data_IF_588626978588
#
_entry.id   IF_588626978588
#
_cell.length_a   1.000
_cell.length_b   1.000
_cell.length_c   1.000
_cell.angle_alpha   90.00
_cell.angle_beta   90.00
_cell.angle_gamma   90.00
#
_symmetry.space_group_name_H-M   'P 1'
#
loop_
_entity.id
_entity.type
_entity.pdbx_description
1 polymer ?
#
# COMPACT_ATOMS: atom_id res chain seq x y z
N UNK A 1 0.06 17.00 -4.32
CA UNK A 1 0.29 15.98 -2.70
C UNK A 1 -0.84 14.88 -2.80
N UNK A 2 -1.97 15.60 -2.87
CA UNK A 2 -2.77 14.79 -2.52
C UNK A 2 -3.20 13.72 -3.94
N UNK A 3 -2.85 14.02 -5.20
CA UNK A 3 -3.41 13.33 -6.75
C UNK A 3 -2.16 12.13 -6.05
N UNK A 4 -1.43 12.29 -5.78
CA UNK A 4 -0.35 10.89 -5.50
C UNK A 4 -0.82 10.01 -4.60
N UNK A 5 -1.35 10.52 -3.53
CA UNK A 5 -2.16 9.86 -2.72
C UNK A 5 -3.19 9.33 -2.90
N UNK A 6 -4.19 9.82 -3.97
CA UNK A 6 -5.23 9.12 -4.58
C UNK A 6 -4.73 7.96 -5.32
N UNK A 7 -3.57 7.76 -5.89
CA UNK A 7 -2.96 6.80 -6.89
C UNK A 7 -1.72 6.12 -5.82
N UNK A 8 -1.58 6.18 -5.05
CA UNK A 8 -0.88 5.27 -3.56
C UNK A 8 -2.09 4.56 -3.27
N UNK A 9 -3.42 4.84 -2.61
CA UNK A 9 -4.45 4.05 -2.38
C UNK A 9 -5.40 3.47 -3.03
N UNK A 10 -4.98 3.61 -4.53
CA UNK A 10 -5.95 2.77 -5.42
C UNK A 10 -5.53 1.23 -5.15
N UNK A 11 -6.58 0.13 -5.11
CA UNK A 11 -6.09 -0.52 -5.24
C UNK A 11 -5.51 -1.67 -5.80
N UNK A 12 -5.72 -1.16 -7.14
CA UNK A 12 -5.47 -1.50 -8.72
C UNK A 12 -3.94 -0.96 -9.02
N UNK A 13 -3.55 0.09 -8.32
CA UNK A 13 -2.47 0.39 -8.76
C UNK A 13 -1.53 -0.70 -9.26
N UNK A 14 -0.81 -1.60 -8.64
CA UNK A 14 0.42 -2.43 -9.37
C UNK A 14 -0.72 -2.79 -11.10
N UNK A 15 -1.83 -2.91 -11.17
CA UNK A 15 -2.19 -3.33 -12.83
C UNK A 15 -2.28 -2.26 -13.27
N UNK A 16 -2.54 -0.71 -13.30
CA UNK A 16 -2.78 0.28 -13.79
C UNK A 16 -1.71 1.24 -14.25
N UNK A 17 -0.56 0.59 -12.76
CA UNK A 17 0.46 1.43 -12.82
C UNK A 17 1.31 2.68 -14.56
N UNK A 18 0.75 2.16 -15.23
CA UNK A 18 1.03 2.59 -16.99
C UNK A 18 0.33 3.78 -17.01
N UNK A 19 -0.89 3.97 -16.43
CA UNK A 19 -1.90 4.70 -16.62
C UNK A 19 -1.54 5.88 -16.14
N UNK A 20 -0.99 6.14 -15.12
CA UNK A 20 -0.32 6.98 -14.48
C UNK A 20 0.83 7.67 -14.27
N UNK A 21 1.50 7.11 -16.05
CA UNK A 21 2.98 7.02 -16.28
C UNK A 21 4.12 6.58 -14.95
N UNK A 22 3.42 5.92 -13.92
CA UNK A 22 4.70 4.88 -13.21
C UNK A 22 5.55 4.11 -14.02
N UNK A 23 6.28 4.23 -13.33
CA UNK A 23 7.30 2.70 -13.61
C UNK A 23 7.29 1.48 -12.88
N UNK A 24 7.07 0.47 -13.07
CA UNK A 24 7.50 -0.78 -12.44
C UNK A 24 8.69 -1.39 -12.20
N UNK A 25 9.90 -1.90 -11.95
CA UNK A 25 10.89 -2.42 -11.78
C UNK A 25 10.67 -3.67 -11.04
N UNK A 26 10.83 -4.73 -11.65
CA UNK A 26 11.08 -5.95 -10.85
C UNK A 26 12.37 -6.19 -10.14
N UNK A 27 12.59 -5.63 -8.98
CA UNK A 27 13.92 -6.01 -7.94
C UNK A 27 14.01 -7.04 -7.40
N UNK A 28 13.79 -8.12 -7.83
CA UNK A 28 14.04 -9.48 -7.32
C UNK A 28 12.83 -10.14 -6.25
N UNK A 29 13.25 -11.26 -5.67
CA UNK A 29 12.63 -11.81 -4.76
C UNK A 29 12.64 -11.41 -3.17
N UNK A 30 12.57 -11.23 -2.10
CA UNK A 30 12.90 -11.46 -0.56
C UNK A 30 12.07 -12.44 0.31
N UNK A 31 12.35 -12.55 1.45
CA UNK A 31 11.99 -12.99 2.42
C UNK A 31 10.52 -11.94 3.18
N UNK A 32 10.21 -12.21 3.34
CA UNK A 32 8.88 -10.89 4.14
C UNK A 32 8.20 -12.24 5.05
N UNK A 33 8.37 -12.19 6.77
CA UNK A 33 7.70 -12.87 7.69
C UNK A 33 8.18 -14.48 7.55
N UNK A 34 8.98 -14.67 6.32
CA UNK A 34 9.43 -16.34 6.68
C UNK A 34 9.11 -16.93 5.15
N UNK A 35 8.20 -15.97 4.51
CA UNK A 35 7.60 -16.27 2.91
C UNK A 35 8.40 -15.84 2.17
N UNK A 36 8.44 -16.23 0.70
CA UNK A 36 9.28 -15.57 -0.72
C UNK A 36 8.20 -14.77 -0.94
N UNK A 37 8.31 -13.68 -1.33
CA UNK A 37 7.90 -12.33 -2.03
C UNK A 37 8.47 -11.73 -3.25
N UNK A 38 7.72 -11.37 -3.81
CA UNK A 38 8.11 -10.76 -4.91
C UNK A 38 8.30 -8.90 -4.64
N UNK A 39 9.58 -8.75 -4.88
CA UNK A 39 9.84 -6.91 -4.84
C UNK A 39 9.84 -6.39 -5.86
N UNK A 40 8.59 -5.00 -5.80
CA UNK A 40 8.70 -4.27 -6.85
C UNK A 40 8.83 -2.43 -6.43
N UNK A 41 9.83 -1.94 -7.49
CA UNK A 41 9.92 -0.99 -7.20
C UNK A 41 9.16 -0.01 -7.98
N UNK A 42 8.23 0.71 -7.51
CA UNK A 42 7.28 1.98 -8.33
C UNK A 42 8.42 3.40 -8.26
N UNK A 43 8.07 4.03 -9.23
CA UNK A 43 8.83 5.49 -9.49
C UNK A 43 7.34 6.25 -9.95
N UNK A 44 7.47 7.19 -9.46
CA UNK A 44 6.12 8.49 -10.05
C UNK A 44 6.88 9.05 -11.23
N UNK A 45 6.33 10.20 -11.84
CA UNK A 45 6.86 11.29 -12.63
C UNK A 45 7.32 11.93 -11.86
N UNK A 46 7.15 12.33 -10.66
CA UNK A 46 7.74 13.08 -9.42
C UNK A 46 8.80 12.99 -9.21
N UNK A 47 9.34 11.97 -9.21
CA UNK A 47 10.17 11.31 -8.78
C UNK A 47 10.36 10.47 -7.47
N UNK A 48 9.22 10.37 -7.16
CA UNK A 48 9.13 9.97 -5.35
C UNK A 48 9.17 8.28 -5.97
N UNK A 49 9.15 7.31 -4.95
CA UNK A 49 9.66 6.00 -5.02
C UNK A 49 8.95 5.34 -4.05
N UNK A 50 8.76 3.91 -4.35
CA UNK A 50 8.38 3.10 -2.95
C UNK A 50 8.50 1.68 -3.52
N UNK A 51 8.57 0.90 -2.46
CA UNK A 51 8.39 -0.56 -3.00
C UNK A 51 7.47 -0.97 -2.40
N UNK A 52 7.10 -2.24 -3.07
CA UNK A 52 5.89 -3.00 -2.59
C UNK A 52 6.40 -4.76 -2.77
N UNK A 53 5.77 -5.11 -1.90
CA UNK A 53 6.54 -6.64 -1.89
C UNK A 53 5.11 -7.48 -1.99
N UNK A 54 4.80 -8.70 -2.64
CA UNK A 54 3.59 -9.46 -3.02
C UNK A 54 4.17 -10.74 -2.39
N UNK A 55 3.48 -11.31 -1.90
CA UNK A 55 3.33 -12.97 -1.44
C UNK A 55 3.51 -13.84 -2.94
N UNK A 56 4.67 -14.81 -3.47
CA UNK A 56 5.44 -15.16 -4.38
C UNK A 56 3.76 -16.23 -4.63
N UNK A 57 3.15 -16.63 -3.81
CA UNK A 57 2.24 -18.00 -4.14
C UNK A 57 0.73 -16.87 -4.30
N UNK A 58 0.28 -15.98 -3.78
CA UNK A 58 -1.13 -15.25 -3.52
C UNK A 58 -1.07 -14.07 -4.53
N UNK A 59 -0.19 -13.51 -4.70
CA UNK A 59 0.18 -12.26 -5.29
C UNK A 59 -0.62 -11.13 -4.44
N UNK A 60 -1.01 -11.72 -3.16
CA UNK A 60 -0.82 -10.48 -2.05
C UNK A 60 0.07 -9.38 -1.67
N UNK A 61 -0.13 -7.81 -1.89
CA UNK A 61 0.66 -7.44 -1.07
C UNK A 61 0.63 -7.70 -0.12
N UNK A 62 1.74 -7.96 1.02
CA UNK A 62 2.40 -8.05 2.67
C UNK A 62 3.23 -6.68 2.89
N UNK A 63 4.06 -6.28 1.84
CA UNK A 63 4.92 -5.49 2.92
C UNK A 63 4.81 -4.26 1.71
N UNK A 64 4.82 -2.65 2.49
CA UNK A 64 5.22 -1.78 1.24
C UNK A 64 6.22 -1.01 2.27
N UNK A 65 7.06 -0.55 2.03
CA UNK A 65 8.30 0.82 1.93
C UNK A 65 8.22 1.78 1.36
N UNK A 66 8.18 3.03 2.18
CA UNK A 66 8.39 4.83 1.31
C UNK A 66 8.78 5.46 2.41
N UNK A 67 9.36 6.50 1.54
CA UNK A 67 10.26 7.49 2.44
C UNK A 67 8.90 8.50 2.47
N UNK A 68 8.99 8.86 4.09
CA UNK A 68 8.14 9.94 3.94
C UNK A 68 9.29 11.29 4.74
N UNK A 69 8.22 12.59 4.26
CA UNK A 69 9.20 13.56 4.66
C UNK A 69 8.41 14.37 5.34
N UNK A 70 9.19 14.78 6.95
CA UNK A 70 8.43 15.08 8.19
C UNK A 70 9.51 16.56 8.39
N UNK A 71 8.81 17.53 8.83
CA UNK A 71 9.67 19.01 9.41
C UNK A 71 10.91 18.33 10.13
N UNK A 72 10.88 17.56 10.90
CA UNK A 72 12.35 16.94 12.09
C UNK A 72 13.06 15.92 10.60
N UNK A 73 12.96 15.87 9.73
CA UNK A 73 13.73 15.04 8.59
C UNK A 73 12.94 14.04 7.54
N UNK A 74 13.75 13.14 6.91
CA UNK A 74 13.01 11.85 6.08
C UNK A 74 13.77 10.55 6.68
N UNK A 75 12.05 9.50 6.78
CA UNK A 75 12.04 8.58 7.39
C UNK A 75 11.64 7.73 6.50
N UNK A 76 11.95 6.53 6.63
CA UNK A 76 11.37 4.57 5.99
C UNK A 76 10.41 4.45 6.96
N UNK A 77 9.32 4.76 6.35
CA UNK A 77 8.10 4.05 6.71
C UNK A 77 7.86 2.78 6.30
N UNK A 78 7.32 1.81 6.93
CA UNK A 78 7.36 0.22 6.44
C UNK A 78 5.70 -0.25 6.91
N UNK A 79 4.95 -0.38 5.54
CA UNK A 79 3.36 -1.06 6.35
C UNK A 79 3.53 -2.51 5.96
N UNK A 80 3.28 -3.17 6.97
CA UNK A 80 3.05 -4.62 6.73
C UNK A 80 1.54 -5.35 7.00
N UNK A 81 0.98 -5.98 5.78
CA UNK A 81 -0.57 -6.18 5.13
C UNK A 81 -0.40 -7.59 6.04
N UNK A 82 -1.55 -8.21 6.46
CA UNK A 82 -1.55 -9.28 7.44
C UNK A 82 -3.43 -9.70 7.47
N UNK A 83 -3.68 -10.54 7.98
CA UNK A 83 -4.80 -11.57 8.14
C UNK A 83 -5.51 -11.36 6.86
N UNK A 84 -5.35 -11.22 5.64
CA UNK A 84 -6.41 -11.45 4.97
C UNK A 84 -7.50 -12.26 4.26
N UNK A 85 -8.79 -11.37 5.03
CA UNK A 85 -9.90 -12.09 4.52
C UNK A 85 -10.89 -11.39 3.11
N UNK A 86 -11.50 -12.33 2.93
CA UNK A 86 -12.35 -12.42 1.60
C UNK A 86 -13.45 -11.25 2.04
N UNK A 87 -14.05 -10.49 1.18
CA UNK A 87 -14.98 -9.61 1.50
C UNK A 87 -16.00 -9.57 -0.29
N UNK A 88 -16.91 -9.88 -0.53
CA UNK A 88 -17.47 -9.76 -2.00
C UNK A 88 -16.39 -10.32 -2.96
N UNK A 89 -15.81 -11.54 -2.84
CA UNK A 89 -14.50 -12.24 -3.81
C UNK A 89 -13.42 -11.17 -3.81
N UNK A 90 -13.13 -9.99 -3.20
CA UNK A 90 -11.72 -9.64 -3.06
C UNK A 90 -11.13 -9.52 -1.37
N UNK A 91 -10.21 -10.16 -1.50
CA UNK A 91 -9.04 -10.24 -0.50
C UNK A 91 -8.40 -8.96 0.36
N UNK A 92 -8.62 -8.82 1.26
CA UNK A 92 -9.14 -7.64 1.78
C UNK A 92 -7.79 -7.30 3.05
N UNK A 93 -6.68 -6.79 3.40
CA UNK A 93 -6.02 -6.84 5.08
C UNK A 93 -6.93 -6.65 5.73
N UNK A 94 -6.88 -7.34 7.18
CA UNK A 94 -7.83 -7.21 8.45
C UNK A 94 -6.71 -6.92 9.36
N UNK A 95 -5.10 -6.61 9.32
CA UNK A 95 -4.54 -5.96 10.22
C UNK A 95 -3.09 -5.32 9.26
N UNK A 96 -3.12 -4.21 10.10
CA UNK A 96 -1.69 -3.64 9.52
C UNK A 96 -0.54 -2.91 10.04
N UNK A 97 0.07 -3.25 9.90
CA UNK A 97 1.26 -2.71 10.93
C UNK A 97 2.34 -1.45 10.55
N UNK A 98 2.42 -0.67 10.99
CA UNK A 98 3.11 0.42 10.55
C UNK A 98 4.13 0.38 11.60
N UNK A 99 5.49 0.62 10.84
CA UNK A 99 6.50 1.34 11.31
C UNK A 99 7.13 2.09 10.92
N UNK A 100 7.82 3.15 11.88
CA UNK A 100 8.70 4.47 11.41
C UNK A 100 10.08 4.43 12.79
N UNK A 101 10.84 4.04 12.36
CA UNK A 101 12.13 4.09 13.18
C UNK A 101 11.34 3.43 14.35
N UNK A 102 11.80 3.61 15.74
CA UNK A 102 11.44 3.75 17.12
C UNK A 102 9.83 3.13 17.31
N UNK A 103 8.56 3.82 16.15
CA UNK A 103 7.25 4.12 16.61
C UNK A 103 6.85 3.10 15.76
N UNK A 104 5.97 2.38 16.33
CA UNK A 104 5.15 1.02 15.91
C UNK A 104 3.91 1.14 15.94
N UNK A 105 2.92 1.05 15.24
CA UNK A 105 1.86 1.38 15.01
C UNK A 105 0.54 0.02 14.49
N UNK A 106 -0.12 -0.68 15.46
CA UNK A 106 -1.15 -1.42 14.85
C UNK A 106 -2.53 -1.17 14.72
N UNK A 107 -2.88 -1.77 13.80
CA UNK A 107 -4.20 -0.95 13.17
C UNK A 107 -4.75 -2.74 12.93
N UNK A 108 -6.07 -2.69 13.53
CA UNK A 108 -7.34 -4.04 13.66
C UNK A 108 -8.36 -3.42 12.64
N UNK A 109 -8.65 -3.96 11.46
CA UNK A 109 -9.97 -3.61 10.60
C UNK A 109 -10.93 -4.67 11.23
N UNK A 110 -11.72 -4.09 12.03
CA UNK A 110 -13.29 -4.75 12.36
C UNK A 110 -14.20 -4.93 11.48
N UNK A 111 -14.41 -4.18 10.24
CA UNK A 111 -15.25 -4.19 9.22
C UNK A 111 -15.59 -3.70 8.36
N UNK A 112 -15.36 -4.35 6.94
CA UNK A 112 -14.97 -3.75 5.67
C UNK A 112 -16.60 -3.65 5.02
N UNK A 113 -17.19 -3.29 4.38
CA UNK A 113 -18.48 -2.99 3.62
C UNK A 113 -18.17 -2.23 2.57
N UNK A 114 -19.06 -2.64 1.38
CA UNK A 114 -17.92 -2.55 -0.32
C UNK A 114 -19.44 -2.16 -1.06
N UNK A 115 -20.06 -1.08 -1.26
CA UNK A 115 -20.80 -0.65 -2.42
C UNK A 115 -21.84 -0.44 -1.82
N UNK A 116 -21.84 0.27 -0.30
CA UNK A 116 -23.07 0.59 0.35
C UNK A 116 -23.45 2.14 -0.16
N UNK A 117 -23.47 2.75 -1.31
CA UNK A 117 -24.29 3.66 -1.82
C UNK A 117 -23.62 5.30 -0.71
N UNK A 118 -22.58 5.32 -0.58
CA UNK A 118 -21.98 6.77 0.04
C UNK A 118 -22.18 7.57 -0.67
N UNK A 119 -22.88 8.34 0.15
CA UNK A 119 -23.40 9.98 -1.10
C UNK A 119 -21.94 10.36 -0.89
N UNK A 120 -21.96 11.46 -2.12
CA UNK A 120 -21.19 12.46 -2.55
C UNK A 120 -20.37 13.54 -1.84
N UNK A 121 -21.75 13.87 -1.26
CA UNK A 121 -21.63 15.41 -0.38
C UNK A 121 -20.77 14.97 0.86
N UNK A 122 -20.45 13.69 1.50
CA UNK A 122 -19.26 13.44 2.30
C UNK A 122 -17.70 13.51 1.89
N UNK A 123 -17.45 14.10 0.66
CA UNK A 123 -15.90 14.09 0.20
C UNK A 123 -16.22 15.68 0.17
N UNK A 124 -17.11 16.64 -0.33
CA UNK A 124 -16.49 18.29 0.10
C UNK A 124 -16.05 18.73 1.18
N UNK A 125 -14.95 19.42 1.08
CA UNK A 125 -14.23 20.14 1.59
C UNK A 125 -15.40 21.22 1.86
N UNK A 126 -15.38 21.22 3.69
CA UNK A 126 -15.78 22.63 4.11
C UNK A 126 -14.92 23.62 4.37
#
# INVERSE_FOLDING_TARGET
>A
MVEVLKIQENLYLPLEYKKYNITATLSGMEKVNGKDAIKVTFKAPTGKTWIEYFDKDSGLKVKQQSTISLPQGSFTQVIEYKDYKDVNGVKYPFKLIQSMGPQKIEMDVESIKVNTGINDNLFKIK
#
